data_IF_807060275520
#
_entry.id   IF_807060275520
#
_cell.length_a   1.000
_cell.length_b   1.000
_cell.length_c   1.000
_cell.angle_alpha   90.00
_cell.angle_beta   90.00
_cell.angle_gamma   90.00
#
_symmetry.space_group_name_H-M   'P 1'
#
loop_
_entity.id
_entity.type
_entity.pdbx_description
1 polymer ?
#
# COMPACT_ATOMS: atom_id res chain seq x y z
N UNK A 1 -28.21 8.78 -14.41
CA UNK A 1 -27.67 7.64 -14.91
C UNK A 1 -26.11 7.47 -14.41
N UNK A 2 -25.94 6.00 -13.48
CA UNK A 2 -24.97 5.86 -13.14
C UNK A 2 -23.68 4.99 -14.43
N UNK A 3 -23.31 6.24 -14.20
CA UNK A 3 -21.54 5.02 -15.04
C UNK A 3 -21.12 4.55 -14.03
N UNK A 4 -21.46 3.39 -13.86
CA UNK A 4 -20.51 2.26 -12.88
C UNK A 4 -19.46 1.66 -14.09
N UNK A 5 -18.37 2.09 -13.83
CA UNK A 5 -16.88 1.43 -14.02
C UNK A 5 -16.77 0.04 -13.28
N UNK A 6 -16.36 -1.12 -14.22
CA UNK A 6 -15.29 -2.12 -13.88
C UNK A 6 -13.83 -1.75 -14.38
N UNK A 7 -13.38 -1.74 -13.20
CA UNK A 7 -11.83 -2.12 -13.07
C UNK A 7 -11.91 -3.64 -12.59
N UNK A 8 -11.03 -3.85 -13.82
CA UNK A 8 -10.88 -5.41 -13.70
C UNK A 8 -8.67 -5.51 -12.88
N UNK A 9 -8.53 -5.49 -12.79
CA UNK A 9 -7.11 -5.97 -12.05
C UNK A 9 -6.39 -7.32 -11.97
N UNK A 10 -5.69 -7.51 -12.58
CA UNK A 10 -5.32 -8.62 -12.70
C UNK A 10 -4.21 -8.66 -11.84
N UNK A 11 -3.61 -9.49 -10.92
CA UNK A 11 -2.69 -9.42 -10.51
C UNK A 11 -1.58 -10.99 -11.27
N UNK A 12 -0.74 -10.67 -11.90
CA UNK A 12 0.37 -11.54 -12.61
C UNK A 12 1.27 -12.07 -11.44
N UNK A 13 0.48 -13.73 -10.70
CA UNK A 13 0.99 -13.97 -9.95
C UNK A 13 2.32 -15.03 -10.44
N UNK A 14 2.51 -15.33 -11.89
CA UNK A 14 3.76 -15.79 -11.96
C UNK A 14 4.91 -15.06 -12.08
N UNK A 15 4.40 -13.74 -12.58
CA UNK A 15 5.47 -13.00 -12.35
C UNK A 15 6.02 -12.32 -11.33
N UNK A 16 5.04 -11.95 -10.18
CA UNK A 16 5.60 -11.67 -8.73
C UNK A 16 6.48 -12.94 -8.20
N UNK A 17 5.79 -14.21 -8.13
CA UNK A 17 6.62 -15.35 -7.68
C UNK A 17 8.07 -14.97 -8.08
N UNK A 18 8.38 -14.83 -9.19
CA UNK A 18 9.87 -14.41 -10.20
C UNK A 18 10.85 -13.42 -9.26
N UNK A 19 9.84 -12.49 -8.59
CA UNK A 19 10.52 -11.29 -8.17
C UNK A 19 11.66 -11.83 -7.37
N UNK A 20 12.97 -11.45 -7.40
CA UNK A 20 14.10 -10.80 -6.87
C UNK A 20 13.49 -10.44 -4.77
N UNK A 21 14.30 -10.30 -4.04
CA UNK A 21 14.42 -9.59 -3.28
C UNK A 21 14.04 -8.06 -3.87
N UNK A 22 15.45 -8.22 -4.39
CA UNK A 22 15.69 -6.36 -4.57
C UNK A 22 14.72 -5.91 -5.28
N UNK A 23 14.07 -6.55 -6.41
CA UNK A 23 12.50 -6.05 -7.10
C UNK A 23 11.79 -6.00 -5.84
N UNK A 24 11.30 -6.59 -5.14
CA UNK A 24 10.26 -6.44 -4.05
C UNK A 24 10.46 -5.20 -3.44
N UNK A 25 11.96 -5.05 -2.91
CA UNK A 25 12.22 -3.66 -2.13
C UNK A 25 12.18 -2.51 -2.82
N UNK A 26 12.17 -2.55 -4.17
CA UNK A 26 12.15 -1.11 -5.12
C UNK A 26 10.90 -1.11 -5.49
N UNK A 27 10.18 -2.40 -5.63
CA UNK A 27 8.62 -1.86 -6.05
C UNK A 27 7.91 -1.03 -4.61
N UNK A 28 8.35 -1.62 -3.54
CA UNK A 28 7.44 -1.37 -2.22
C UNK A 28 8.11 0.22 -1.71
N UNK A 29 9.39 0.06 -2.10
CA UNK A 29 9.59 1.69 -2.25
C UNK A 29 8.78 2.69 -2.83
N UNK A 30 8.34 2.84 -4.06
CA UNK A 30 8.12 3.03 -5.90
C UNK A 30 6.36 3.72 -4.60
N UNK A 31 5.77 2.75 -4.06
CA UNK A 31 4.54 3.07 -3.25
C UNK A 31 4.27 3.40 -1.99
N UNK A 32 5.53 2.64 -0.91
CA UNK A 32 5.24 2.90 0.26
C UNK A 32 6.55 3.91 0.09
N UNK A 33 6.59 4.72 1.78
CA UNK A 33 7.68 5.56 2.20
C UNK A 33 8.87 4.25 2.84
N UNK A 34 10.15 4.44 2.17
CA UNK A 34 11.23 3.64 2.19
C UNK A 34 11.66 3.21 3.82
N UNK A 35 11.80 2.27 4.56
CA UNK A 35 12.39 1.44 5.98
C UNK A 35 13.71 1.91 6.12
N UNK A 36 14.44 2.58 7.01
CA UNK A 36 15.99 2.48 7.35
C UNK A 36 16.33 0.89 6.41
N UNK A 37 16.12 0.02 7.00
CA UNK A 37 16.84 -1.32 6.87
C UNK A 37 16.97 -1.20 5.36
N UNK A 38 15.82 -1.21 4.76
CA UNK A 38 15.45 -1.29 3.25
C UNK A 38 16.32 -0.45 2.37
N UNK A 39 16.55 0.94 2.74
CA UNK A 39 17.46 1.59 2.36
C UNK A 39 18.50 1.51 2.36
N UNK A 40 19.62 0.80 3.59
CA UNK A 40 20.71 0.58 3.62
C UNK A 40 20.62 -1.04 3.03
N UNK A 41 19.78 -1.70 2.69
CA UNK A 41 20.07 -2.73 1.67
C UNK A 41 20.46 -2.54 0.31
N UNK A 42 19.49 -1.36 0.06
CA UNK A 42 19.66 -1.15 -1.48
C UNK A 42 20.74 0.00 -1.60
N UNK A 43 21.29 0.70 -0.50
CA UNK A 43 22.84 1.61 -0.64
C UNK A 43 24.25 0.39 -0.33
N UNK A 44 23.90 -0.77 -0.17
CA UNK A 44 24.73 -1.72 -0.25
C UNK A 44 26.41 -1.69 0.66
N UNK A 45 24.98 -1.20 1.68
CA UNK A 45 25.29 -1.51 2.87
C UNK A 45 25.70 -2.89 3.66
N UNK A 46 26.61 -3.31 4.34
CA UNK A 46 26.99 -3.95 5.27
C UNK A 46 26.19 -4.45 6.04
N UNK A 47 24.57 -5.51 5.85
CA UNK A 47 23.80 -5.81 6.75
C UNK A 47 24.05 -7.23 7.13
N UNK A 48 24.14 -6.72 9.27
CA UNK A 48 24.11 -8.57 9.93
C UNK A 48 23.26 -9.24 9.07
N UNK A 49 23.42 -10.95 9.53
CA UNK A 49 23.23 -12.16 9.54
C UNK A 49 21.33 -11.93 9.84
N UNK A 50 21.26 -11.50 10.94
CA UNK A 50 19.85 -11.06 11.52
C UNK A 50 18.92 -9.91 10.94
N UNK A 51 19.97 -8.97 10.77
CA UNK A 51 19.38 -7.55 9.82
C UNK A 51 18.44 -7.91 8.52
N UNK A 52 19.66 -9.26 7.88
CA UNK A 52 19.04 -9.55 6.60
C UNK A 52 18.09 -10.62 6.41
N UNK A 53 17.82 -11.31 8.07
CA UNK A 53 16.39 -12.66 8.29
C UNK A 53 15.70 -11.96 8.11
N UNK A 54 15.16 -10.58 9.06
CA UNK A 54 14.41 -10.02 9.03
C UNK A 54 13.57 -8.95 7.77
N UNK A 55 15.16 -8.48 6.92
CA UNK A 55 14.40 -7.80 5.70
C UNK A 55 13.51 -9.09 4.75
N UNK A 56 14.64 -10.20 5.06
CA UNK A 56 13.77 -11.39 3.96
C UNK A 56 12.52 -11.51 4.48
N UNK A 57 12.07 -11.95 5.80
CA UNK A 57 10.98 -11.47 6.38
C UNK A 57 9.68 -10.94 5.76
N UNK A 58 10.28 -9.61 5.76
CA UNK A 58 9.24 -8.55 5.58
C UNK A 58 9.14 -8.39 3.90
N UNK A 59 10.22 -9.29 2.98
CA UNK A 59 10.68 -8.78 1.92
C UNK A 59 9.51 -9.61 1.45
N UNK A 60 8.91 -10.82 1.81
CA UNK A 60 8.23 -12.01 1.86
C UNK A 60 6.60 -11.34 2.18
N UNK A 61 6.47 -10.48 3.32
CA UNK A 61 5.19 -10.08 3.49
C UNK A 61 5.05 -8.83 2.64
N UNK A 62 5.58 -8.12 1.86
CA UNK A 62 5.32 -6.99 1.12
C UNK A 62 5.09 -7.59 -0.41
N UNK A 63 5.88 -8.54 -0.85
CA UNK A 63 5.10 -9.64 -1.80
C UNK A 63 4.08 -10.04 -1.70
N UNK A 64 3.46 -10.37 -0.62
CA UNK A 64 1.94 -10.50 -0.16
C UNK A 64 1.25 -9.77 -0.53
N UNK A 65 1.30 -8.56 -0.24
CA UNK A 65 0.66 -6.89 -0.12
C UNK A 65 0.72 -6.55 -1.77
N UNK A 66 1.69 -6.85 -1.85
CA UNK A 66 1.83 -5.93 -3.75
C UNK A 66 0.95 -7.02 -4.21
N UNK A 67 1.19 -8.65 -3.92
CA UNK A 67 -0.35 -9.50 -5.16
C UNK A 67 -1.63 -9.44 -4.29
N UNK A 68 -1.90 -8.71 -3.18
CA UNK A 68 -3.38 -8.42 -2.68
C UNK A 68 -3.70 -7.11 -3.16
N UNK A 69 -5.06 -7.38 -4.09
CA UNK A 69 -5.85 -7.27 -4.64
C UNK A 69 -6.35 -5.86 -3.95
N UNK A 70 -6.77 -6.33 -2.43
CA UNK A 70 -7.31 -5.83 -1.36
C UNK A 70 -6.62 -4.31 -1.32
N UNK A 71 -5.26 -5.34 -0.92
CA UNK A 71 -3.69 -3.96 -0.34
C UNK A 71 -4.16 -3.06 -1.32
N UNK A 72 -4.30 -3.31 -2.61
CA UNK A 72 -3.89 -2.68 -4.02
C UNK A 72 -5.06 -1.03 -3.76
N UNK A 73 -6.36 -1.66 -3.25
CA UNK A 73 -7.99 -1.02 -3.04
C UNK A 73 -7.84 -0.18 -1.83
N UNK A 74 -6.89 -0.43 -1.00
CA UNK A 74 -7.12 0.26 0.31
C UNK A 74 -6.20 1.38 -0.45
N UNK A 75 -5.16 1.09 -0.98
CA UNK A 75 -3.91 2.12 -1.21
C UNK A 75 -4.63 3.18 -2.33
N UNK A 76 -5.53 2.70 -2.87
CA UNK A 76 -6.23 3.65 -4.12
C UNK A 76 -7.40 4.28 -3.47
N UNK A 77 -8.23 4.05 -2.47
CA UNK A 77 -9.36 4.30 -2.17
C UNK A 77 -8.90 5.06 -0.86
N UNK A 78 -7.51 5.31 -0.08
CA UNK A 78 -7.45 6.06 1.15
C UNK A 78 -7.19 7.87 0.38
N UNK A 79 -6.81 7.82 -0.78
CA UNK A 79 -7.04 9.06 -1.08
C UNK A 79 -8.30 9.81 -1.51
N UNK A 80 -8.53 8.48 -1.90
CA UNK A 80 -10.05 9.40 -2.84
C UNK A 80 -11.01 9.54 -2.00
N UNK A 81 -11.41 8.91 -0.78
CA UNK A 81 -11.99 8.74 0.62
C UNK A 81 -11.38 9.90 1.64
N UNK A 82 -10.28 10.76 1.65
CA UNK A 82 -9.55 11.26 1.71
C UNK A 82 -9.99 12.62 1.19
N UNK A 83 -10.39 12.83 0.35
CA UNK A 83 -10.15 13.80 -1.13
C UNK A 83 -11.98 14.46 -0.53
N UNK A 84 -11.93 13.21 -0.88
CA UNK A 84 -13.86 13.46 -0.52
C UNK A 84 -14.73 13.92 0.81
N UNK A 85 -13.88 13.28 2.04
CA UNK A 85 -13.95 13.43 2.87
C UNK A 85 -13.52 15.36 3.19
N UNK A 86 -12.18 15.28 2.95
CA UNK A 86 -12.19 17.02 2.90
C UNK A 86 -13.35 17.99 2.40
N UNK A 87 -13.72 17.65 1.32
CA UNK A 87 -14.67 18.10 0.44
C UNK A 87 -16.22 18.03 1.07
N UNK A 88 -16.80 17.33 2.21
CA UNK A 88 -17.73 17.03 2.68
C UNK A 88 -17.21 17.71 3.83
N UNK A 89 -16.11 18.08 4.59
CA UNK A 89 -15.84 19.06 5.70
C UNK A 89 -15.78 20.69 5.11
N UNK A 90 -16.64 20.83 4.41
CA UNK A 90 -17.19 22.63 4.31
C UNK A 90 -18.07 22.67 5.35
N UNK A 91 -18.10 24.03 6.05
CA UNK A 91 -18.89 24.18 7.73
C UNK A 91 -20.40 24.71 7.21
N UNK A 92 -21.15 23.22 7.07
CA UNK A 92 -22.55 23.62 7.36
C UNK A 92 -22.34 23.63 8.95
N UNK A 93 -22.88 24.32 9.58
CA UNK A 93 -23.22 24.27 10.83
C UNK A 93 -24.74 23.66 11.06
N UNK A 94 -24.95 22.18 11.66
CA UNK A 94 -25.97 21.75 11.56
C UNK A 94 -25.98 20.27 12.28
N UNK A 95 -26.44 20.50 13.73
CA UNK A 95 -25.44 19.22 14.66
C UNK A 95 -26.47 17.92 14.47
N UNK A 96 -26.26 17.26 13.53
CA UNK A 96 -27.25 16.08 12.90
C UNK A 96 -26.22 15.27 12.35
N UNK A 97 -25.15 15.22 11.75
CA UNK A 97 -24.40 14.43 11.46
C UNK A 97 -22.82 13.34 12.05
N UNK A 98 -22.95 12.88 13.01
CA UNK A 98 -22.54 12.23 14.11
C UNK A 98 -22.34 10.93 14.12
N UNK A 99 -23.57 10.26 13.23
CA UNK A 99 -24.04 8.78 13.15
C UNK A 99 -23.25 8.34 11.89
N UNK A 100 -22.72 8.68 10.60
CA UNK A 100 -21.90 8.15 9.51
C UNK A 100 -20.67 8.45 9.45
N UNK A 101 -19.56 7.70 10.47
CA UNK A 101 -18.66 7.79 10.14
C UNK A 101 -17.58 6.28 11.07
N UNK A 102 -17.83 5.41 9.18
CA UNK A 102 -17.22 3.75 9.33
C UNK A 102 -15.71 3.94 10.05
N UNK A 103 -16.04 3.91 11.12
CA UNK A 103 -14.55 3.40 11.70
C UNK A 103 -14.21 2.27 10.50
N UNK A 104 -12.27 2.55 10.31
CA UNK A 104 -11.67 2.08 9.91
C UNK A 104 -10.87 1.75 11.26
#
# INVERSE_FOLDING_TARGET
>A
MSNHYHVVLHVNKPQADAWNMDEIINRWHMLYKSNVLSQRYINGESLGKAELATLNEKAELWREQLMDISWFMRFVNEPVARQANAILVHPCTSTLLCILQPRY
#
